data_IF_543484304751
#
_entry.id   IF_543484304751
#
_cell.length_a   1.000
_cell.length_b   1.000
_cell.length_c   1.000
_cell.angle_alpha   90.00
_cell.angle_beta   90.00
_cell.angle_gamma   90.00
#
_symmetry.space_group_name_H-M   'P 1'
#
loop_
_entity.id
_entity.type
_entity.pdbx_description
1 polymer ?
#
# COMPACT_ATOMS: atom_id res chain seq x y z
N UNK A 1 19.21 -3.25 -48.42
CA UNK A 1 19.28 -1.43 -48.42
C UNK A 1 18.29 -0.85 -47.18
N UNK A 2 18.25 0.44 -46.20
CA UNK A 2 17.75 0.48 -45.20
C UNK A 2 16.70 1.08 -45.46
N UNK A 3 16.11 1.29 -44.24
CA UNK A 3 14.89 2.02 -44.34
C UNK A 3 13.90 1.84 -42.86
N UNK A 4 14.14 3.02 -42.52
CA UNK A 4 13.78 3.04 -40.82
C UNK A 4 12.23 2.67 -40.68
N UNK A 5 11.77 1.81 -39.71
CA UNK A 5 10.54 2.40 -38.30
C UNK A 5 10.92 1.85 -37.29
N UNK A 6 11.15 3.23 -36.60
CA UNK A 6 11.51 3.80 -35.58
C UNK A 6 9.69 3.79 -34.76
N UNK A 7 9.85 3.01 -33.90
CA UNK A 7 8.86 2.36 -32.41
C UNK A 7 8.43 3.73 -31.89
N UNK A 8 6.79 4.17 -31.94
CA UNK A 8 6.07 4.94 -30.95
C UNK A 8 5.09 4.24 -30.35
N UNK A 9 4.92 3.95 -29.18
CA UNK A 9 4.31 3.69 -27.94
C UNK A 9 4.34 4.38 -26.55
N UNK A 10 4.38 5.26 -26.39
CA UNK A 10 4.39 5.31 -24.64
C UNK A 10 3.47 6.62 -25.07
N UNK A 11 2.33 5.81 -24.12
CA UNK A 11 1.09 6.96 -23.61
C UNK A 11 1.78 8.22 -23.22
N UNK A 12 1.67 9.22 -23.34
CA UNK A 12 2.41 10.86 -23.29
C UNK A 12 0.62 11.43 -22.53
N UNK A 13 -0.01 12.02 -21.19
CA UNK A 13 -0.80 12.46 -21.17
C UNK A 13 -0.26 13.99 -21.58
N UNK A 14 -0.80 14.29 -22.06
CA UNK A 14 -1.07 15.73 -22.69
C UNK A 14 -2.53 16.71 -22.44
N UNK A 15 -2.99 17.98 -21.67
CA UNK A 15 -3.89 18.26 -21.41
C UNK A 15 -3.50 19.87 -22.02
N UNK A 16 -4.31 20.19 -23.02
CA UNK A 16 -4.24 21.41 -23.56
C UNK A 16 -4.89 22.69 -22.50
N UNK A 17 -4.21 23.65 -22.19
CA UNK A 17 -4.34 25.11 -22.04
C UNK A 17 -4.09 26.38 -23.36
N UNK A 18 -5.36 26.67 -23.68
CA UNK A 18 -5.48 27.73 -24.91
C UNK A 18 -5.35 29.09 -24.42
N UNK A 19 -5.12 30.04 -25.62
CA UNK A 19 -4.29 31.12 -25.53
C UNK A 19 -4.96 32.17 -25.37
N UNK A 20 -4.29 33.31 -25.05
CA UNK A 20 -5.37 34.77 -24.60
C UNK A 20 -4.14 35.91 -24.55
N UNK A 21 -4.08 36.96 -25.42
CA UNK A 21 -3.20 37.95 -25.61
C UNK A 21 -3.10 39.00 -24.93
N UNK A 22 -1.75 39.87 -24.58
CA UNK A 22 -0.97 40.85 -24.59
C UNK A 22 -1.99 42.24 -23.93
N UNK A 23 -1.01 43.03 -23.31
CA UNK A 23 -0.13 44.18 -24.03
C UNK A 23 0.23 44.92 -22.09
N UNK A 24 1.40 45.63 -22.15
CA UNK A 24 1.93 47.22 -22.44
C UNK A 24 2.47 47.50 -20.68
N UNK A 25 3.72 47.75 -20.49
CA UNK A 25 4.17 48.49 -19.93
C UNK A 25 3.66 49.18 -18.16
N UNK A 26 4.03 49.62 -17.52
CA UNK A 26 4.71 51.09 -16.87
C UNK A 26 5.95 50.39 -15.79
N UNK A 27 6.72 51.23 -15.64
CA UNK A 27 8.34 51.53 -14.69
C UNK A 27 7.68 51.96 -13.04
N UNK A 28 8.18 51.16 -11.94
CA UNK A 28 7.46 51.74 -11.03
C UNK A 28 8.76 51.29 -10.09
N UNK A 29 9.99 51.81 -9.62
CA UNK A 29 11.01 51.74 -8.32
C UNK A 29 10.06 51.73 -7.57
N UNK A 30 10.04 50.78 -6.52
CA UNK A 30 10.56 51.10 -5.05
C UNK A 30 10.49 49.85 -3.83
N UNK A 31 11.40 49.72 -3.05
CA UNK A 31 11.66 49.18 -2.01
C UNK A 31 11.77 47.49 -2.12
N UNK A 32 12.92 46.73 -2.17
CA UNK A 32 13.32 45.80 -1.99
C UNK A 32 13.37 45.85 -0.29
N UNK A 33 12.40 45.29 0.56
CA UNK A 33 13.07 44.75 2.17
C UNK A 33 12.00 43.85 2.47
N UNK A 34 10.73 44.31 2.15
CA UNK A 34 9.32 43.27 2.63
C UNK A 34 9.04 41.74 1.63
N UNK A 35 10.05 41.48 0.76
CA UNK A 35 9.73 40.29 0.07
C UNK A 35 9.66 38.68 0.63
N UNK A 36 11.16 39.03 1.69
CA UNK A 36 11.26 37.95 1.91
C UNK A 36 10.53 36.88 3.07
N UNK A 37 9.81 37.43 4.14
CA UNK A 37 9.50 37.58 5.17
C UNK A 37 7.75 36.20 4.54
N UNK A 38 7.43 37.38 3.02
CA UNK A 38 5.98 36.66 3.13
C UNK A 38 6.07 35.34 1.67
N UNK A 39 6.97 35.45 1.42
CA UNK A 39 7.86 34.21 0.51
C UNK A 39 7.67 32.94 1.43
N UNK A 40 8.38 33.05 2.62
CA UNK A 40 8.75 32.05 3.17
C UNK A 40 7.60 32.10 4.32
N UNK A 41 6.78 32.01 4.85
CA UNK A 41 5.70 31.91 5.49
C UNK A 41 4.39 31.82 4.49
N UNK A 42 4.31 32.01 3.04
CA UNK A 42 3.64 31.46 1.92
C UNK A 42 3.68 30.26 1.46
N UNK A 43 5.17 29.95 1.60
CA UNK A 43 5.70 29.06 1.22
C UNK A 43 5.43 27.59 2.27
N UNK A 44 5.39 27.79 3.57
CA UNK A 44 5.03 26.88 4.71
C UNK A 44 3.77 26.36 4.81
N UNK A 45 3.12 27.82 4.52
CA UNK A 45 1.34 27.58 4.16
C UNK A 45 0.89 26.31 3.39
N UNK A 46 1.19 26.42 2.06
CA UNK A 46 1.60 25.59 1.13
C UNK A 46 1.74 23.99 1.21
N UNK A 47 2.83 23.88 2.27
CA UNK A 47 3.67 22.73 2.44
C UNK A 47 2.22 21.95 3.30
N UNK A 48 1.66 22.65 4.27
CA UNK A 48 0.24 22.08 4.82
C UNK A 48 -0.47 21.23 3.91
N UNK A 49 -0.53 21.98 2.89
CA UNK A 49 -1.99 21.88 1.10
C UNK A 49 -1.61 20.41 1.18
N UNK A 50 -0.14 19.87 0.88
CA UNK A 50 0.06 18.68 -0.32
C UNK A 50 0.32 17.51 1.15
N UNK A 51 -0.18 16.12 0.68
CA UNK A 51 0.01 15.29 0.85
C UNK A 51 0.76 14.56 -0.25
N UNK A 52 1.64 13.42 -0.12
CA UNK A 52 2.54 13.16 -0.91
C UNK A 52 2.87 11.17 -0.48
N UNK A 53 1.81 10.59 -1.11
CA UNK A 53 2.89 9.00 -0.77
C UNK A 53 3.76 8.54 -1.48
N UNK A 54 4.59 7.98 -1.29
CA UNK A 54 5.36 6.77 -2.17
C UNK A 54 5.26 5.54 -1.72
N UNK A 55 5.26 4.87 -3.01
CA UNK A 55 5.35 3.23 -3.13
C UNK A 55 6.49 2.42 -3.94
N UNK A 56 7.58 1.77 -3.26
CA UNK A 56 8.31 1.51 -4.09
C UNK A 56 8.25 0.05 -4.25
N UNK A 57 7.22 -0.45 -5.08
CA UNK A 57 6.89 -2.12 -5.38
C UNK A 57 7.80 -2.74 -6.33
N UNK A 58 8.03 -4.27 -6.37
CA UNK A 58 9.12 -4.56 -7.18
C UNK A 58 9.10 -4.50 -8.49
N UNK A 59 7.57 -4.21 -9.20
CA UNK A 59 7.42 -4.38 -10.55
C UNK A 59 7.09 -2.38 -10.69
N UNK A 60 7.05 -1.89 -9.83
CA UNK A 60 6.65 -0.08 -10.30
C UNK A 60 6.77 0.67 -9.19
N UNK A 61 7.43 1.60 -9.19
CA UNK A 61 7.58 2.62 -7.96
C UNK A 61 6.69 3.93 -8.59
N UNK A 62 5.83 4.41 -7.42
CA UNK A 62 4.57 5.05 -7.37
C UNK A 62 4.62 6.34 -6.28
N UNK A 63 4.07 7.66 -7.38
CA UNK A 63 4.14 8.92 -6.52
C UNK A 63 3.24 9.25 -6.46
N UNK A 64 1.93 9.73 -5.31
CA UNK A 64 0.69 10.16 -5.50
C UNK A 64 0.74 11.43 -4.73
N UNK A 65 0.37 12.52 -5.39
CA UNK A 65 0.47 14.00 -5.09
C UNK A 65 -1.43 14.15 -4.28
N UNK A 66 -1.27 14.82 -3.11
CA UNK A 66 -3.05 14.93 -2.79
C UNK A 66 -2.88 16.00 -2.27
N UNK A 67 -4.25 17.02 -2.78
CA UNK A 67 -3.95 18.41 -1.98
C UNK A 67 -5.41 18.17 -0.75
N UNK A 68 -5.23 18.18 0.52
CA UNK A 68 -6.48 18.77 1.41
C UNK A 68 -6.71 20.22 1.43
N UNK A 69 -7.95 20.13 1.17
CA UNK A 69 -8.46 21.44 1.20
C UNK A 69 -10.08 21.30 1.96
N UNK A 70 -10.53 22.14 2.87
CA UNK A 70 -11.52 21.93 3.92
C UNK A 70 -12.25 20.68 4.50
N UNK A 71 -10.79 19.49 4.54
CA UNK A 71 -10.80 18.42 4.93
C UNK A 71 -11.03 17.23 4.05
N UNK A 72 -11.48 17.90 2.93
CA UNK A 72 -11.61 16.40 1.77
C UNK A 72 -10.16 16.72 0.83
N UNK A 73 -9.99 15.18 1.03
CA UNK A 73 -8.47 15.08 0.24
C UNK A 73 -8.82 15.02 -1.70
N UNK A 74 -7.98 15.56 -1.74
CA UNK A 74 -8.61 15.52 -3.78
C UNK A 74 -7.06 15.12 -4.35
N UNK A 75 -7.25 14.59 -5.14
CA UNK A 75 -6.39 13.74 -5.90
C UNK A 75 -5.38 14.94 -7.11
N UNK A 76 -4.05 15.09 -6.76
CA UNK A 76 -3.71 15.71 -7.86
C UNK A 76 -2.60 15.71 -8.96
N UNK A 77 -1.96 14.41 -8.78
CA UNK A 77 -0.80 14.10 -9.55
C UNK A 77 -0.89 12.61 -9.22
N UNK A 78 -0.76 11.74 -9.87
CA UNK A 78 -0.18 10.29 -10.20
C UNK A 78 1.37 10.36 -10.66
N UNK A 79 3.01 10.24 -10.01
CA UNK A 79 3.98 9.15 -11.05
C UNK A 79 4.11 8.07 -11.04
N UNK A 80 4.38 7.23 -12.07
CA UNK A 80 4.46 6.00 -11.95
C UNK A 80 5.97 5.38 -12.80
N UNK A 81 6.73 5.31 -12.23
CA UNK A 81 8.51 4.61 -12.95
C UNK A 81 8.45 2.56 -12.93
N UNK A 82 8.83 2.19 -13.83
CA UNK A 82 9.47 1.11 -13.74
C UNK A 82 10.63 0.43 -12.37
N UNK A 83 9.84 0.04 -11.68
CA UNK A 83 11.04 -0.36 -10.81
C UNK A 83 12.09 -1.39 -10.98
N UNK A 84 13.12 -0.49 -10.30
CA UNK A 84 15.01 -1.70 -11.13
C UNK A 84 15.34 -1.57 -9.28
N UNK A 85 15.77 -2.90 -9.25
CA UNK A 85 16.75 -2.91 -8.14
C UNK A 85 15.91 -3.39 -6.80
N UNK A 86 14.62 -4.10 -6.86
CA UNK A 86 14.01 -4.38 -6.18
C UNK A 86 13.85 -5.86 -6.24
N UNK A 87 13.68 -6.66 -5.09
CA UNK A 87 12.74 -7.82 -5.27
C UNK A 87 12.64 -8.63 -3.63
N UNK A 88 11.50 -9.08 -4.24
CA UNK A 88 10.40 -9.43 -3.25
C UNK A 88 10.27 -8.41 -1.96
N UNK A 89 10.36 -7.39 -2.31
CA UNK A 89 10.14 -6.47 -0.80
C UNK A 89 11.13 -6.12 -0.39
N UNK A 90 12.62 -6.25 -1.17
CA UNK A 90 14.13 -6.12 -0.58
C UNK A 90 14.76 -5.62 -1.23
N UNK A 91 15.36 -4.13 -1.15
CA UNK A 91 16.75 -3.18 -1.96
C UNK A 91 17.31 -4.42 -2.08
N UNK A 92 17.85 -4.74 -3.62
CA UNK A 92 18.93 -5.52 -3.86
C UNK A 92 20.29 -4.74 -4.66
N UNK A 93 19.60 -3.79 -5.33
CA UNK A 93 20.04 -2.70 -5.68
C UNK A 93 19.73 -1.29 -5.97
N UNK A 94 20.49 -0.58 -4.96
CA UNK A 94 20.28 0.92 -3.91
C UNK A 94 20.13 2.02 -5.18
N UNK A 95 21.23 2.08 -6.29
CA UNK A 95 20.72 3.56 -7.12
C UNK A 95 20.08 3.16 -7.85
N UNK A 96 19.58 1.85 -8.60
CA UNK A 96 18.54 1.27 -9.55
C UNK A 96 17.43 2.32 -8.86
N UNK A 97 17.16 2.14 -7.54
CA UNK A 97 16.18 2.13 -6.50
C UNK A 97 15.84 3.65 -6.41
N UNK A 98 16.99 4.38 -6.49
CA UNK A 98 16.91 5.77 -6.29
C UNK A 98 16.30 6.25 -7.97
N UNK A 99 17.35 5.52 -8.94
CA UNK A 99 16.82 6.28 -10.00
C UNK A 99 15.07 6.04 -10.03
N UNK A 100 14.32 4.92 -9.88
CA UNK A 100 13.16 4.19 -9.87
C UNK A 100 12.48 5.75 -9.24
N UNK A 101 12.77 6.57 -8.37
CA UNK A 101 11.84 6.83 -7.48
C UNK A 101 12.12 8.91 -7.87
N UNK A 102 13.04 8.37 -8.10
CA UNK A 102 13.46 10.33 -8.95
C UNK A 102 12.57 10.54 -10.29
N UNK A 103 12.75 8.94 -11.29
CA UNK A 103 11.33 9.04 -12.24
C UNK A 103 9.68 9.04 -11.41
N UNK A 104 9.63 8.63 -10.92
CA UNK A 104 8.22 8.56 -10.52
C UNK A 104 7.81 9.97 -9.26
N UNK A 105 8.61 10.83 -9.38
CA UNK A 105 8.85 11.91 -8.64
C UNK A 105 8.46 12.70 -9.99
N UNK A 106 9.55 12.90 -10.81
CA UNK A 106 9.87 13.85 -11.63
C UNK A 106 8.15 13.69 -12.51
N UNK A 107 7.45 13.36 -12.61
CA UNK A 107 6.42 12.43 -13.59
C UNK A 107 5.40 13.65 -12.62
N UNK A 108 5.14 12.98 -11.05
CA UNK A 108 4.45 13.49 -10.82
C UNK A 108 4.34 15.11 -10.28
N UNK A 109 5.60 15.80 -10.33
CA UNK A 109 6.01 17.17 -9.85
C UNK A 109 5.57 17.92 -11.12
N UNK A 110 5.79 17.43 -12.34
CA UNK A 110 5.71 17.91 -13.60
C UNK A 110 4.17 17.82 -13.83
N UNK A 111 3.19 17.30 -13.46
CA UNK A 111 1.92 17.24 -13.51
C UNK A 111 1.30 18.05 -12.36
N UNK A 112 1.69 18.14 -10.51
CA UNK A 112 1.46 19.21 -10.05
C UNK A 112 1.56 19.90 -10.37
N UNK A 113 3.07 20.39 -10.72
CA UNK A 113 3.69 21.51 -10.63
C UNK A 113 4.18 22.18 -9.53
N UNK A 114 4.06 20.66 -8.20
CA UNK A 114 4.23 20.94 -6.84
C UNK A 114 5.65 20.50 -6.66
N UNK A 115 6.87 20.87 -5.72
CA UNK A 115 7.62 20.06 -5.66
C UNK A 115 7.77 18.88 -4.47
N UNK A 116 7.99 18.08 -4.52
CA UNK A 116 8.06 16.90 -3.27
C UNK A 116 9.14 16.84 -2.94
N UNK A 117 8.64 17.04 -1.58
CA UNK A 117 9.89 17.29 -0.22
C UNK A 117 9.97 16.43 0.63
N UNK A 118 8.62 15.88 1.22
CA UNK A 118 8.17 14.71 2.06
C UNK A 118 7.09 14.09 1.39
N UNK A 119 7.38 12.16 2.11
CA UNK A 119 6.49 11.49 1.55
C UNK A 119 6.31 10.72 2.61
N UNK A 120 5.04 9.59 2.63
CA UNK A 120 4.67 9.00 3.37
C UNK A 120 5.09 7.72 2.61
N UNK A 121 5.57 6.43 3.38
CA UNK A 121 6.60 5.18 2.43
C UNK A 121 5.61 3.95 3.08
N UNK A 122 5.53 3.49 2.04
CA UNK A 122 5.12 1.83 1.98
C UNK A 122 6.25 1.16 2.28
N UNK A 123 5.64 0.10 3.52
CA UNK A 123 6.72 -1.09 3.79
C UNK A 123 5.82 -2.29 3.92
N UNK A 124 6.50 -2.68 2.67
CA UNK A 124 6.34 -4.47 2.67
C UNK A 124 7.00 -5.44 2.56
N UNK A 125 6.47 -6.64 2.53
CA UNK A 125 7.44 -7.87 1.93
C UNK A 125 7.43 -9.15 3.06
N UNK A 126 7.78 -10.28 2.78
CA UNK A 126 8.16 -11.25 4.19
C UNK A 126 8.83 -11.21 5.41
N UNK A 127 10.15 -10.01 5.38
CA UNK A 127 10.33 -9.31 6.31
C UNK A 127 9.27 -8.77 8.00
N UNK A 128 7.98 -8.67 7.16
CA UNK A 128 7.18 -8.21 7.85
C UNK A 128 6.59 -8.83 8.54
N UNK A 129 6.13 -9.18 9.63
CA UNK A 129 5.15 -9.81 11.01
C UNK A 129 4.20 -9.68 11.26
N UNK A 130 3.17 -9.84 11.81
CA UNK A 130 1.70 -9.51 12.81
C UNK A 130 2.25 -10.24 14.03
N UNK A 131 1.78 -9.80 15.44
CA UNK A 131 2.07 -10.04 16.66
C UNK A 131 1.40 -9.57 17.55
N UNK A 132 0.27 -10.81 17.87
CA UNK A 132 -0.79 -10.07 19.07
C UNK A 132 -0.04 -9.99 20.56
N UNK A 133 -0.36 -9.20 20.77
CA UNK A 133 0.47 -9.10 22.08
C UNK A 133 -0.66 -7.90 23.21
N UNK A 134 -0.16 -8.60 24.60
CA UNK A 134 -1.24 -8.42 25.62
C UNK A 134 -0.26 -7.19 26.51
N UNK A 135 -0.85 -6.16 27.43
CA UNK A 135 -0.29 -5.58 28.41
C UNK A 135 -0.90 -4.80 29.22
N UNK A 136 -0.99 -4.85 30.51
CA UNK A 136 -2.01 -3.79 31.02
C UNK A 136 -0.73 -2.98 32.27
N UNK A 137 -1.85 -2.01 33.46
CA UNK A 137 -1.55 -1.57 34.07
C UNK A 137 -2.75 -1.45 35.53
N UNK A 138 -2.25 -1.28 36.63
CA UNK A 138 -3.01 -1.00 37.90
C UNK A 138 -3.13 0.29 37.68
N UNK A 139 -4.64 0.42 38.05
CA UNK A 139 -5.29 2.36 37.74
C UNK A 139 -5.12 2.46 39.50
N UNK A 140 -4.74 2.00 40.70
CA UNK A 140 -4.99 2.31 41.99
C UNK A 140 -5.22 1.15 42.79
N UNK A 141 -5.50 1.25 43.85
CA UNK A 141 -5.55 0.44 45.27
C UNK A 141 -7.35 0.45 45.47
N UNK A 142 -8.07 1.04 44.65
CA UNK A 142 -9.46 1.35 44.78
C UNK A 142 -10.17 1.35 43.19
N UNK A 143 -11.12 1.24 42.44
CA UNK A 143 -11.82 1.77 41.51
C UNK A 143 -11.85 3.25 40.98
N UNK A 144 -11.45 3.32 39.48
CA UNK A 144 -11.54 5.03 39.53
C UNK A 144 -11.79 4.79 37.77
N UNK A 145 -12.03 5.95 37.55
CA UNK A 145 -12.67 6.12 35.99
C UNK A 145 -11.02 5.98 35.45
N UNK A 146 -10.79 5.74 34.38
CA UNK A 146 -9.89 5.44 33.11
C UNK A 146 -10.08 6.49 32.20
N UNK A 147 -8.58 7.12 32.34
CA UNK A 147 -8.24 8.76 31.71
C UNK A 147 -7.31 8.02 30.47
N UNK A 148 -7.62 9.24 29.59
CA UNK A 148 -6.85 8.74 28.04
C UNK A 148 -5.43 8.72 28.30
N UNK A 149 -4.60 8.84 29.34
CA UNK A 149 -3.35 8.31 30.08
C UNK A 149 -3.24 7.40 30.63
N UNK A 150 -4.12 6.44 30.73
CA UNK A 150 -4.35 5.13 31.34
C UNK A 150 -4.33 4.52 30.90
N UNK A 151 -5.38 4.72 29.31
CA UNK A 151 -5.27 3.81 28.09
C UNK A 151 -3.83 4.19 27.15
N UNK A 152 -3.38 5.22 26.97
CA UNK A 152 -2.01 5.13 26.90
C UNK A 152 -0.98 4.40 27.56
N UNK A 153 -0.70 4.31 28.62
CA UNK A 153 0.05 3.18 29.01
C UNK A 153 -0.41 2.07 28.98
N UNK A 154 -1.53 1.26 29.27
CA UNK A 154 -1.64 0.38 29.05
C UNK A 154 -1.27 -0.31 26.91
N UNK A 155 -1.69 0.98 26.56
CA UNK A 155 -1.37 0.09 25.15
C UNK A 155 0.40 0.29 24.98
N UNK A 156 0.88 1.32 25.50
CA UNK A 156 2.65 1.31 25.98
C UNK A 156 3.46 -0.32 26.31
N UNK A 157 2.23 -0.95 27.34
CA UNK A 157 2.75 -1.55 28.32
C UNK A 157 2.49 -3.25 27.45
N UNK A 158 1.24 -2.94 26.82
CA UNK A 158 1.22 -4.35 24.94
C UNK A 158 2.31 -3.98 24.17
N UNK A 159 2.46 -2.65 23.99
CA UNK A 159 3.64 -2.56 23.06
C UNK A 159 5.12 -3.44 23.41
N UNK A 160 5.35 -3.50 24.65
CA UNK A 160 6.68 -3.61 25.54
C UNK A 160 6.96 -5.32 25.04
N UNK A 161 7.50 -5.94 23.99
CA UNK A 161 7.19 -7.08 23.70
C UNK A 161 8.89 -7.31 23.71
N UNK A 162 9.96 -8.74 23.75
CA UNK A 162 10.96 -8.71 23.57
C UNK A 162 11.23 -9.09 22.31
N UNK A 163 12.05 -8.21 21.02
CA UNK A 163 12.20 -8.51 19.83
C UNK A 163 13.47 -8.81 19.86
N UNK A 164 13.70 -9.91 18.68
CA UNK A 164 15.24 -9.64 18.14
C UNK A 164 15.69 -8.26 17.69
N UNK A 165 17.35 -8.26 17.83
CA UNK A 165 17.70 -6.98 17.17
C UNK A 165 17.75 -6.29 16.00
N UNK A 166 17.45 -7.43 15.14
CA UNK A 166 17.18 -7.04 13.99
C UNK A 166 16.04 -6.90 13.04
N UNK A 167 14.78 -6.17 14.61
CA UNK A 167 13.41 -5.86 13.93
C UNK A 167 13.23 -4.99 14.96
N UNK A 168 12.27 -4.29 14.23
CA UNK A 168 11.39 -2.81 15.09
C UNK A 168 10.03 -3.02 15.15
N UNK A 169 9.14 -2.13 15.99
CA UNK A 169 7.75 -2.26 15.14
C UNK A 169 7.46 -0.82 14.50
N UNK A 170 6.99 -1.59 13.24
CA UNK A 170 6.19 -0.27 12.25
C UNK A 170 5.11 0.10 13.27
N UNK A 171 4.35 -0.70 13.59
CA UNK A 171 2.99 -0.50 13.64
C UNK A 171 1.97 -1.11 15.07
N UNK A 172 1.66 0.12 16.10
CA UNK A 172 1.12 -1.04 17.30
C UNK A 172 -0.67 -0.33 16.97
N UNK A 173 -1.56 -1.48 16.74
CA UNK A 173 -3.12 -1.33 16.17
C UNK A 173 -3.30 -2.01 17.48
N UNK A 174 -4.66 -1.14 18.58
CA UNK A 174 -5.37 -1.57 19.57
C UNK A 174 -6.33 -2.75 18.72
N UNK A 175 -6.64 -3.43 19.87
CA UNK A 175 -7.96 -4.05 19.39
C UNK A 175 -8.95 -4.07 20.23
N UNK A 176 -9.01 -4.09 21.61
CA UNK A 176 -9.44 -4.25 22.59
C UNK A 176 -8.80 -4.33 23.92
N UNK A 177 -9.98 -3.42 24.67
CA UNK A 177 -9.79 -3.65 26.49
C UNK A 177 -10.10 -4.24 26.70
N UNK A 178 -9.53 -4.93 27.86
CA UNK A 178 -10.04 -5.44 29.26
C UNK A 178 -10.02 -4.56 30.37
N UNK A 179 -10.85 -4.26 31.16
CA UNK A 179 -11.03 -3.86 32.45
C UNK A 179 -11.70 -4.54 33.57
N UNK A 180 -10.86 -5.04 34.38
CA UNK A 180 -10.86 -5.91 35.64
C UNK A 180 -10.91 -7.22 34.86
N UNK A 181 -12.34 -7.71 35.31
CA UNK A 181 -12.80 -9.07 34.26
C UNK A 181 -13.30 -8.88 33.14
N UNK A 182 -13.71 -7.77 32.75
CA UNK A 182 -14.77 -7.30 31.34
C UNK A 182 -14.15 -7.28 30.02
N UNK A 183 -14.26 -8.29 28.94
CA UNK A 183 -13.23 -8.38 27.82
C UNK A 183 -13.94 -7.68 26.76
N UNK A 184 -13.50 -6.90 25.38
CA UNK A 184 -14.26 -6.68 24.48
C UNK A 184 -14.54 -5.38 24.55
N UNK A 185 -14.04 -4.64 25.43
CA UNK A 185 -14.22 -3.35 25.32
C UNK A 185 -13.28 -2.50 23.97
N UNK A 186 -14.09 -1.63 23.59
CA UNK A 186 -13.41 -0.56 22.11
C UNK A 186 -13.05 0.67 22.74
N UNK A 187 -13.76 1.47 23.74
CA UNK A 187 -13.35 2.70 24.18
C UNK A 187 -13.25 2.37 25.74
N UNK A 188 -12.15 2.62 26.36
CA UNK A 188 -12.61 2.20 28.01
C UNK A 188 -12.62 3.68 28.85
N UNK A 189 -12.15 4.83 28.19
CA UNK A 189 -12.26 5.93 28.57
C UNK A 189 -13.32 6.21 29.34
N UNK A 190 -13.60 6.65 30.65
CA UNK A 190 -14.70 7.29 31.50
C UNK A 190 -15.38 5.47 31.67
N UNK A 191 -14.69 4.76 31.54
CA UNK A 191 -15.62 3.21 32.48
C UNK A 191 -14.22 3.33 33.97
N UNK A 192 -15.13 2.48 34.69
CA UNK A 192 -14.14 3.13 36.56
C UNK A 192 -14.02 1.26 36.49
N UNK A 193 -12.22 1.28 36.77
CA UNK A 193 -12.06 -0.31 37.11
C UNK A 193 -10.80 0.13 38.12
N UNK A 194 -10.51 -1.02 38.08
CA UNK A 194 -8.66 -1.32 39.17
C UNK A 194 -7.53 -1.37 38.08
N UNK A 195 -8.08 -2.52 37.20
CA UNK A 195 -6.95 -2.60 35.84
C UNK A 195 -7.47 -2.88 35.16
N UNK A 196 -6.37 -2.09 33.69
CA UNK A 196 -6.46 -2.13 32.48
C UNK A 196 -5.57 -2.70 31.78
N UNK A 197 -5.69 -3.44 30.53
CA UNK A 197 -5.06 -3.97 29.77
C UNK A 197 -5.72 -3.81 28.43
N UNK A 198 -4.92 -4.14 26.99
CA UNK A 198 -5.19 -3.34 25.96
C UNK A 198 -4.18 -4.89 25.55
N UNK A 199 -5.13 -5.27 24.34
CA UNK A 199 -5.12 -6.22 23.75
C UNK A 199 -4.31 -5.49 22.34
N UNK A 200 -3.16 -5.67 21.32
CA UNK A 200 -2.77 -5.14 20.50
C UNK A 200 -2.33 -5.72 19.37
N UNK A 201 -2.30 -5.72 18.23
CA UNK A 201 -2.03 -5.91 17.31
C UNK A 201 -0.27 -5.42 17.05
N UNK A 202 0.67 -6.09 17.11
CA UNK A 202 2.15 -5.03 16.59
C UNK A 202 2.52 -5.91 15.08
N UNK A 203 2.46 -4.80 14.41
CA UNK A 203 3.50 -5.12 12.93
C UNK A 203 5.06 -5.22 13.29
N UNK A 204 5.66 -6.06 12.89
CA UNK A 204 7.25 -6.05 13.15
C UNK A 204 7.60 -5.89 11.65
N UNK A 205 8.82 -5.49 11.35
CA UNK A 205 9.82 -5.35 10.25
C UNK A 205 10.98 -5.64 10.59
N UNK A 206 11.77 -5.74 9.44
CA UNK A 206 13.23 -5.54 9.81
C UNK A 206 14.10 -4.41 9.34
N UNK A 207 14.63 -4.23 10.71
CA UNK A 207 15.17 -2.24 10.24
C UNK A 207 15.52 -2.23 9.83
N UNK A 208 16.69 -3.53 9.09
CA UNK A 208 17.62 -3.15 7.85
C UNK A 208 16.57 -3.00 6.77
N UNK A 209 15.77 -3.48 6.27
CA UNK A 209 14.98 -3.24 4.82
C UNK A 209 13.81 -2.19 5.02
N UNK A 210 13.47 -1.66 6.38
CA UNK A 210 13.05 -0.26 6.24
C UNK A 210 13.70 1.03 6.05
N UNK A 211 14.96 0.45 6.89
CA UNK A 211 15.97 1.55 6.43
C UNK A 211 16.50 2.21 5.33
N UNK A 212 16.40 1.06 4.72
CA UNK A 212 17.30 0.63 3.06
C UNK A 212 16.46 1.94 2.51
N UNK A 213 15.18 1.24 2.34
CA UNK A 213 13.74 2.07 1.63
C UNK A 213 14.00 3.81 2.08
N UNK A 214 14.14 3.91 3.57
CA UNK A 214 14.61 5.76 3.64
C UNK A 214 15.73 5.81 3.11
N UNK A 215 16.65 5.29 2.98
CA UNK A 215 17.97 5.89 2.67
C UNK A 215 17.97 5.95 1.05
N UNK A 216 17.08 5.36 0.44
CA UNK A 216 16.71 5.26 -0.90
C UNK A 216 15.86 6.41 -1.21
N UNK A 217 14.57 6.62 -0.69
CA UNK A 217 13.69 8.24 -0.75
C UNK A 217 15.12 9.33 -0.37
N UNK A 218 15.75 9.05 0.59
CA UNK A 218 16.34 10.65 1.09
C UNK A 218 17.49 10.65 -0.41
N UNK A 219 17.91 9.93 -0.34
CA UNK A 219 18.77 10.00 -2.13
C UNK A 219 18.24 10.04 -2.95
N UNK A 220 16.83 9.77 -2.96
CA UNK A 220 16.02 10.69 -4.46
C UNK A 220 15.60 12.01 -3.87
N UNK A 221 16.11 12.66 -2.79
CA UNK A 221 15.97 14.36 -2.45
C UNK A 221 14.47 13.83 -1.82
N UNK A 222 13.88 12.75 -1.02
CA UNK A 222 12.50 12.74 -0.37
C UNK A 222 12.78 12.41 0.78
N UNK A 223 12.45 13.56 2.04
CA UNK A 223 12.12 13.04 3.31
C UNK A 223 10.92 12.01 3.33
N UNK A 224 11.38 11.12 4.23
CA UNK A 224 10.03 10.45 5.01
C UNK A 224 9.81 10.58 5.97
N UNK A 225 7.92 11.00 6.03
CA UNK A 225 7.76 11.44 7.15
C UNK A 225 7.05 10.41 8.00
N UNK A 226 6.59 9.11 7.59
CA UNK A 226 6.26 8.12 8.32
C UNK A 226 6.18 6.72 7.40
N UNK A 227 6.42 6.12 8.10
CA UNK A 227 6.55 4.49 7.46
C UNK A 227 5.19 3.95 7.27
N UNK A 228 4.45 2.76 6.55
CA UNK A 228 3.36 2.49 6.52
C UNK A 228 3.80 0.81 6.16
N UNK A 229 3.00 0.49 6.47
CA UNK A 229 2.54 -1.40 6.22
C UNK A 229 1.62 -1.19 4.89
N UNK A 230 1.51 -1.36 3.82
CA UNK A 230 1.30 -1.67 2.53
C UNK A 230 -0.11 -2.36 2.90
N UNK A 231 -0.13 -3.50 3.15
CA UNK A 231 -1.74 -3.95 3.17
C UNK A 231 -2.63 -3.24 4.09
N UNK A 232 -1.85 -2.37 5.28
CA UNK A 232 -3.20 -1.47 6.06
C UNK A 232 -3.65 -0.20 5.21
N UNK A 233 -2.58 -0.11 4.18
CA UNK A 233 -2.66 1.47 3.50
C UNK A 233 -3.64 0.69 2.31
N UNK A 234 -3.76 -0.14 1.79
CA UNK A 234 -4.35 -0.91 0.94
C UNK A 234 -5.41 -1.11 1.74
N UNK A 235 -6.04 -1.60 2.48
CA UNK A 235 -7.35 -1.58 3.42
C UNK A 235 -8.25 0.23 3.58
N UNK A 236 -7.25 1.07 3.99
CA UNK A 236 -7.64 2.18 3.83
C UNK A 236 -8.54 2.89 2.90
N UNK A 237 -7.75 1.98 1.59
CA UNK A 237 -8.35 2.30 0.01
C UNK A 237 -9.39 1.86 -0.32
N UNK A 238 -9.53 0.51 -0.11
CA UNK A 238 -10.01 -0.78 -0.27
C UNK A 238 -11.08 -1.45 0.15
N UNK A 239 -11.31 -1.24 1.15
CA UNK A 239 -11.90 -1.70 2.42
C UNK A 239 -13.10 -0.74 2.56
N UNK A 240 -14.65 -1.32 2.89
CA UNK A 240 -15.73 -0.49 3.68
C UNK A 240 -15.84 -0.82 5.26
N UNK A 241 -15.98 -0.31 5.80
CA UNK A 241 -16.16 -0.33 7.12
C UNK A 241 -17.41 -1.59 7.60
N UNK A 242 -18.16 -2.09 6.80
CA UNK A 242 -18.97 -3.03 7.02
C UNK A 242 -18.20 -4.30 7.08
N UNK A 243 -17.52 -4.34 5.63
CA UNK A 243 -16.31 -5.27 5.81
C UNK A 243 -15.25 -5.84 6.91
N UNK A 244 -14.73 -4.88 7.34
CA UNK A 244 -13.95 -4.38 8.44
C UNK A 244 -14.95 -5.20 9.67
N UNK A 245 -15.87 -4.18 10.26
CA UNK A 245 -16.80 -4.84 11.24
C UNK A 245 -17.36 -6.63 11.03
N UNK A 246 -17.97 -7.22 9.93
CA UNK A 246 -18.16 -8.44 9.41
C UNK A 246 -17.34 -8.91 9.78
N UNK A 247 -15.95 -9.22 9.39
CA UNK A 247 -14.66 -9.71 9.10
C UNK A 247 -14.24 -10.36 7.92
N UNK A 248 -13.22 -9.65 7.32
CA UNK A 248 -12.68 -9.80 5.60
C UNK A 248 -11.27 -10.09 5.64
N UNK A 249 -10.45 -10.92 4.61
CA UNK A 249 -9.02 -10.88 4.09
C UNK A 249 -9.26 -10.23 2.74
N UNK A 250 -8.04 -8.56 3.48
CA UNK A 250 -7.73 -8.06 1.83
C UNK A 250 -6.19 -9.01 1.86
N UNK A 251 -6.33 -9.27 0.69
CA UNK A 251 -5.51 -10.03 0.00
C UNK A 251 -4.38 -8.99 -0.99
N UNK A 252 -3.45 -8.33 -1.15
CA UNK A 252 -2.94 -7.62 -2.07
C UNK A 252 -1.72 -8.43 -2.75
N UNK A 253 -1.78 -8.81 -4.47
CA UNK A 253 -0.93 -9.70 -4.43
C UNK A 253 0.07 -8.52 -5.89
N UNK A 254 0.85 -8.38 -5.28
CA UNK A 254 2.32 -7.28 -5.75
C UNK A 254 2.68 -8.18 -6.69
N UNK A 255 4.03 -7.24 -7.16
CA UNK A 255 4.82 -8.17 -8.20
C UNK A 255 5.68 -9.14 -7.82
N UNK A 256 6.41 -8.83 -6.80
CA UNK A 256 7.18 -9.67 -5.82
C UNK A 256 6.66 -10.66 -4.96
N UNK A 257 5.86 -10.18 -3.86
CA UNK A 257 5.44 -10.64 -2.79
C UNK A 257 3.19 -10.50 -2.85
N UNK A 258 2.68 -11.21 -2.01
CA UNK A 258 1.84 -10.83 -1.73
C UNK A 258 1.39 -10.86 -0.47
N UNK A 259 0.47 -9.67 0.43
CA UNK A 259 0.54 -9.69 1.77
C UNK A 259 -0.93 -9.93 2.01
N UNK A 260 -1.34 -9.93 3.09
CA UNK A 260 -2.54 -9.93 4.10
C UNK A 260 -2.84 -9.09 4.83
N UNK A 261 -3.93 -8.53 5.06
CA UNK A 261 -4.31 -8.32 6.16
C UNK A 261 -5.69 -8.48 6.68
N UNK A 262 -6.37 -9.05 7.64
CA UNK A 262 -7.41 -9.65 8.21
C UNK A 262 -8.18 -8.51 9.46
N UNK A 263 -9.24 -8.44 9.31
CA UNK A 263 -9.85 -7.72 9.81
C UNK A 263 -10.82 -8.42 10.46
N UNK A 264 -11.75 -8.18 12.05
CA UNK A 264 -12.57 -8.64 12.67
C UNK A 264 -13.10 -7.90 13.63
N UNK A 265 -14.33 -7.80 13.49
CA UNK A 265 -15.25 -6.86 14.58
C UNK A 265 -14.23 -5.21 14.47
N UNK A 266 -13.89 -4.78 13.45
CA UNK A 266 -13.77 -3.39 13.49
C UNK A 266 -12.39 -3.45 13.41
N UNK A 267 -11.75 -4.11 13.62
CA UNK A 267 -10.05 -4.17 14.32
C UNK A 267 -9.05 -5.36 13.84
N UNK A 268 -7.64 -4.97 13.39
CA UNK A 268 -6.73 -5.93 12.73
C UNK A 268 -6.71 -7.35 13.80
N UNK A 269 -6.52 -8.06 12.73
CA UNK A 269 -6.72 -9.72 13.57
C UNK A 269 -5.33 -9.77 13.06
N UNK A 270 -4.83 -10.00 12.40
CA UNK A 270 -3.79 -10.71 11.79
C UNK A 270 -3.23 -9.38 10.42
N UNK A 271 -1.90 -10.33 10.22
CA UNK A 271 -1.01 -9.62 8.80
C UNK A 271 -0.10 -10.58 8.78
N UNK A 272 0.11 -10.87 7.88
CA UNK A 272 1.70 -11.76 7.55
C UNK A 272 1.52 -11.33 5.82
N UNK A 273 2.79 -12.13 4.97
CA UNK A 273 3.04 -11.49 3.75
C UNK A 273 3.69 -13.42 2.94
N UNK A 274 3.51 -13.69 1.79
CA UNK A 274 3.95 -14.69 1.25
C UNK A 274 4.87 -14.21 0.08
N UNK A 275 5.92 -15.07 -0.34
CA UNK A 275 7.18 -14.68 -0.88
C UNK A 275 6.75 -14.78 -2.75
N UNK A 276 5.35 -14.51 -3.05
CA UNK A 276 4.72 -14.98 -4.29
C UNK A 276 3.86 -14.14 -4.49
N UNK A 277 3.93 -13.42 -5.93
CA UNK A 277 3.32 -12.32 -6.58
C UNK A 277 3.66 -12.76 -7.88
N UNK A 278 3.08 -11.67 -8.83
CA UNK A 278 2.91 -11.78 -10.14
C UNK A 278 3.92 -12.19 -11.27
N UNK A 279 5.63 -11.98 -10.16
CA UNK A 279 6.61 -12.08 -11.25
C UNK A 279 6.66 -13.79 -11.22
N UNK A 280 6.56 -14.15 -10.48
CA UNK A 280 6.22 -16.29 -10.32
C UNK A 280 5.67 -16.36 -11.79
N UNK A 281 4.28 -16.03 -11.60
CA UNK A 281 3.74 -16.42 -13.13
C UNK A 281 4.27 -16.07 -14.37
N UNK A 282 4.88 -15.15 -14.22
CA UNK A 282 6.01 -14.46 -15.84
C UNK A 282 7.20 -15.72 -16.06
N UNK A 283 7.42 -15.90 -14.31
CA UNK A 283 8.85 -16.70 -14.74
C UNK A 283 8.70 -18.05 -15.53
N UNK A 284 7.56 -18.74 -14.49
CA UNK A 284 6.85 -19.59 -14.91
C UNK A 284 6.50 -19.98 -16.65
N UNK A 285 6.06 -19.43 -16.58
CA UNK A 285 5.51 -18.98 -18.32
C UNK A 285 7.02 -18.93 -19.01
N UNK A 286 8.11 -18.11 -18.70
CA UNK A 286 9.48 -17.82 -19.36
C UNK A 286 9.97 -19.12 -19.69
N UNK A 287 9.57 -20.34 -18.86
CA UNK A 287 10.54 -20.93 -18.36
C UNK A 287 9.74 -22.17 -19.07
N UNK A 288 8.64 -22.16 -18.77
CA UNK A 288 7.33 -23.69 -19.49
C UNK A 288 7.46 -23.26 -20.69
N UNK A 289 7.05 -21.74 -21.43
CA UNK A 289 7.33 -21.50 -22.58
C UNK A 289 8.15 -21.16 -23.86
N UNK A 290 9.66 -21.30 -22.38
CA UNK A 290 11.06 -21.20 -23.34
C UNK A 290 11.01 -19.52 -24.24
N UNK A 291 10.40 -18.74 -23.79
CA UNK A 291 10.19 -17.34 -24.39
C UNK A 291 10.70 -16.43 -23.34
N UNK A 292 11.41 -15.41 -23.93
CA UNK A 292 11.95 -13.61 -22.99
C UNK A 292 11.08 -13.91 -21.78
N UNK A 293 11.45 -13.17 -20.76
CA UNK A 293 10.91 -12.81 -19.74
C UNK A 293 9.12 -11.30 -20.02
N UNK A 294 9.85 -10.37 -21.27
CA UNK A 294 9.40 -9.44 -21.52
C UNK A 294 8.01 -9.93 -21.99
N UNK A 295 8.65 -11.05 -23.19
CA UNK A 295 7.20 -11.72 -23.53
C UNK A 295 6.33 -12.66 -23.21
N UNK A 296 7.06 -13.09 -22.20
CA UNK A 296 5.64 -14.01 -20.56
C UNK A 296 5.12 -13.32 -20.00
N UNK A 297 5.55 -12.10 -20.05
CA UNK A 297 5.05 -10.79 -18.79
C UNK A 297 3.85 -10.28 -19.90
N UNK A 298 3.85 -9.73 -21.30
CA UNK A 298 3.54 -9.38 -22.43
C UNK A 298 1.95 -10.70 -22.64
N UNK A 299 2.48 -11.84 -22.49
CA UNK A 299 1.50 -12.77 -22.69
C UNK A 299 0.54 -13.46 -21.77
N UNK A 300 1.09 -13.04 -20.26
CA UNK A 300 0.54 -13.28 -19.18
C UNK A 300 -0.90 -11.90 -18.74
N UNK A 301 -0.19 -10.78 -19.33
CA UNK A 301 -1.32 -9.54 -18.76
C UNK A 301 -2.60 -9.38 -20.24
N UNK A 302 -2.26 -10.51 -21.29
CA UNK A 302 -2.92 -10.53 -22.74
C UNK A 302 -3.71 -11.59 -22.15
N UNK A 303 -3.37 -12.61 -22.08
CA UNK A 303 -3.66 -13.95 -22.33
C UNK A 303 -3.93 -15.16 -21.21
N UNK A 304 -3.55 -14.02 -20.12
CA UNK A 304 -3.30 -15.20 -18.92
C UNK A 304 -4.70 -15.47 -18.54
N UNK A 305 -5.10 -16.64 -17.96
CA UNK A 305 -6.22 -17.35 -17.35
C UNK A 305 -5.61 -17.86 -15.79
N UNK A 306 -6.25 -17.68 -14.79
CA UNK A 306 -5.73 -18.96 -13.74
C UNK A 306 -6.85 -19.72 -13.39
N UNK A 307 -8.17 -19.73 -14.30
CA UNK A 307 -8.93 -20.99 -13.81
C UNK A 307 -9.39 -21.37 -15.13
N UNK A 308 -9.13 -22.85 -15.69
CA UNK A 308 -9.06 -23.77 -16.55
C UNK A 308 -11.00 -23.30 -17.32
N UNK A 309 -11.42 -23.76 -16.18
CA UNK A 309 -12.62 -23.55 -16.10
C UNK A 309 -13.61 -22.22 -16.94
N UNK A 310 -12.99 -21.19 -16.65
CA UNK A 310 -13.14 -20.13 -17.52
C UNK A 310 -12.26 -20.09 -19.37
N UNK A 311 -11.54 -20.77 -19.31
CA UNK A 311 -11.71 -20.58 -20.94
C UNK A 311 -12.67 -20.58 -22.10
N UNK A 312 -12.90 -19.77 -22.87
CA UNK A 312 -13.32 -20.05 -23.96
C UNK A 312 -13.27 -20.10 -25.63
N UNK A 313 -11.70 -19.78 -25.43
CA UNK A 313 -11.31 -20.31 -26.96
C UNK A 313 -10.15 -20.68 -26.25
N UNK A 314 -9.73 -21.74 -27.05
CA UNK A 314 -8.09 -21.75 -27.47
C UNK A 314 -7.63 -21.31 -28.50
N UNK A 315 -6.87 -20.27 -28.64
CA UNK A 315 -6.24 -19.11 -29.88
C UNK A 315 -5.03 -19.66 -29.88
N UNK A 316 -4.63 -20.00 -31.25
CA UNK A 316 -3.17 -19.89 -31.67
C UNK A 316 -2.38 -18.62 -31.60
N UNK A 317 -1.59 -18.49 -30.68
CA UNK A 317 -0.79 -17.27 -30.50
C UNK A 317 0.81 -17.25 -30.97
N UNK A 318 1.47 -16.72 -31.68
CA UNK A 318 2.78 -16.24 -31.69
C UNK A 318 3.79 -15.94 -30.50
N UNK A 319 4.53 -16.48 -30.61
CA UNK A 319 5.79 -16.05 -29.32
C UNK A 319 6.95 -16.11 -29.81
N UNK A 320 8.11 -14.94 -29.12
CA UNK A 320 9.44 -14.83 -29.36
C UNK A 320 9.51 -16.45 -28.84
N UNK A 321 10.67 -16.97 -29.40
CA UNK A 321 11.74 -17.99 -28.75
C UNK A 321 12.88 -17.04 -28.07
N UNK A 322 13.40 -17.71 -26.82
CA UNK A 322 14.93 -17.66 -26.35
C UNK A 322 15.97 -17.74 -27.13
N UNK A 323 17.02 -16.92 -27.52
CA UNK A 323 18.13 -17.02 -28.48
C UNK A 323 17.77 -17.20 -29.84
N UNK A 324 18.43 -17.43 -30.46
CA UNK A 324 18.64 -17.41 -32.53
C UNK A 324 17.49 -17.76 -32.73
N UNK A 325 16.53 -18.41 -32.07
CA UNK A 325 15.18 -19.24 -32.45
C UNK A 325 13.95 -18.54 -33.30
N UNK A 326 13.22 -18.78 -34.40
CA UNK A 326 12.68 -18.45 -35.20
C UNK A 326 11.10 -18.50 -33.85
N UNK A 327 10.38 -17.47 -34.25
CA UNK A 327 8.91 -17.29 -33.35
C UNK A 327 8.30 -18.68 -33.59
N UNK A 328 7.39 -19.28 -32.66
CA UNK A 328 6.73 -20.29 -32.50
C UNK A 328 5.58 -20.15 -32.34
N UNK A 329 4.32 -21.12 -32.87
CA UNK A 329 3.22 -21.25 -32.28
C UNK A 329 2.97 -21.84 -31.16
N UNK A 330 1.98 -21.58 -29.84
CA UNK A 330 1.90 -22.26 -29.02
C UNK A 330 0.00 -21.83 -28.92
N UNK A 331 -0.82 -22.49 -27.89
CA UNK A 331 -2.57 -22.63 -27.73
C UNK A 331 -2.32 -21.74 -26.61
N UNK A 332 -3.66 -20.96 -26.37
CA UNK A 332 -4.13 -20.22 -25.13
C UNK A 332 -4.03 -21.48 -24.06
N UNK A 333 -4.38 -22.57 -23.67
CA UNK A 333 -4.83 -23.39 -22.84
C UNK A 333 -3.34 -23.77 -22.03
N UNK A 334 -2.54 -23.72 -22.78
CA UNK A 334 -1.17 -23.81 -22.64
C UNK A 334 -0.24 -22.87 -21.88
N UNK A 335 -1.13 -21.70 -21.58
CA UNK A 335 -0.52 -20.73 -20.22
C UNK A 335 -1.33 -20.82 -19.20
N UNK A 336 -2.60 -21.13 -19.44
CA UNK A 336 -3.46 -21.51 -18.05
C UNK A 336 -3.02 -22.76 -16.98
N UNK A 337 -2.43 -24.16 -17.82
CA UNK A 337 -1.90 -25.21 -17.77
C UNK A 337 -0.58 -24.25 -16.86
N UNK A 338 0.23 -23.72 -17.13
CA UNK A 338 1.19 -22.98 -16.30
C UNK A 338 0.67 -22.01 -14.75
N UNK A 339 -0.20 -20.69 -15.31
CA UNK A 339 -1.12 -19.99 -14.41
C UNK A 339 -1.34 -20.47 -13.46
N UNK A 340 -2.25 -21.46 -13.53
CA UNK A 340 -3.51 -22.27 -12.44
C UNK A 340 -2.57 -23.19 -11.48
N UNK A 341 -1.94 -23.78 -11.48
CA UNK A 341 -0.79 -24.56 -10.27
C UNK A 341 -0.28 -23.66 -9.53
N UNK A 342 0.30 -22.26 -10.62
CA UNK A 342 0.91 -21.28 -9.52
C UNK A 342 0.33 -20.71 -8.98
N UNK A 343 -1.06 -20.28 -9.27
CA UNK A 343 -2.14 -19.63 -8.66
C UNK A 343 -2.94 -20.12 -6.91
N UNK A 344 -3.21 -22.29 -7.78
CA UNK A 344 -3.26 -22.63 -6.34
C UNK A 344 -2.61 -22.69 -5.62
N UNK A 345 -1.20 -22.65 -5.53
CA UNK A 345 0.05 -22.32 -4.89
C UNK A 345 -0.18 -21.31 -3.71
N UNK A 346 0.02 -20.31 -4.59
CA UNK A 346 -0.26 -18.86 -3.97
C UNK A 346 -1.34 -18.86 -3.44
N UNK A 347 -2.96 -19.33 -3.55
CA UNK A 347 -3.89 -19.66 -2.42
C UNK A 347 -3.61 -20.47 -1.46
N UNK A 348 -2.84 -21.69 -1.79
CA UNK A 348 -3.18 -22.83 -0.70
C UNK A 348 -1.79 -22.37 0.42
N UNK A 349 -0.88 -21.29 -0.11
CA UNK A 349 0.43 -20.63 1.29
C UNK A 349 -0.90 -19.61 1.94
N UNK A 350 -2.01 -18.76 1.35
CA UNK A 350 -2.50 -18.03 2.21
C UNK A 350 -3.79 -18.46 2.99
N UNK A 351 -4.18 -19.45 2.56
CA UNK A 351 -5.03 -20.79 3.47
C UNK A 351 -4.02 -21.60 4.81
N UNK A 352 -3.00 -21.91 4.33
CA UNK A 352 -1.96 -22.42 5.41
C UNK A 352 -1.57 -21.18 6.85
N UNK A 353 -1.79 -20.23 6.22
CA UNK A 353 -1.00 -18.91 6.83
C UNK A 353 -2.66 -18.66 7.81
N UNK A 354 -3.49 -18.37 7.25
CA UNK A 354 -4.48 -17.93 7.30
C UNK A 354 -5.39 -19.46 8.89
N UNK A 355 -5.24 -20.90 8.44
CA UNK A 355 -5.62 -21.49 9.12
C UNK A 355 -4.64 -21.23 10.31
N UNK A 356 -2.72 -21.52 10.08
CA UNK A 356 -2.09 -21.28 11.44
C UNK A 356 -2.59 -19.69 12.50
N UNK A 357 -3.12 -19.17 11.87
CA UNK A 357 -3.39 -18.01 12.60
C UNK A 357 -4.61 -18.24 13.10
N UNK A 358 -5.45 -19.83 12.94
CA UNK A 358 -6.70 -19.94 13.53
C UNK A 358 -7.63 -18.97 13.31
N UNK A 359 -7.84 -18.49 11.84
CA UNK A 359 -9.01 -17.31 11.43
C UNK A 359 -9.94 -18.25 10.44
N UNK A 360 -9.47 -19.41 10.22
CA UNK A 360 -10.29 -20.16 9.33
C UNK A 360 -11.98 -20.27 9.84
N UNK A 361 -12.73 -19.92 8.23
CA UNK A 361 -14.24 -19.77 8.89
C UNK A 361 -14.05 -18.27 9.79
N UNK A 362 -13.30 -17.28 9.84
CA UNK A 362 -13.47 -16.11 10.50
C UNK A 362 -13.37 -14.79 9.78
N UNK A 363 -13.55 -15.05 8.72
CA UNK A 363 -14.31 -13.97 7.50
C UNK A 363 -15.03 -13.96 6.54
N UNK A 364 -16.27 -13.46 7.20
CA UNK A 364 -17.94 -14.24 6.61
C UNK A 364 -18.12 -13.36 6.02
N UNK A 365 -16.98 -12.12 5.61
CA UNK A 365 -17.46 -10.94 4.41
C UNK A 365 -16.36 -11.01 3.30
N UNK A 366 -15.49 -12.44 3.23
CA UNK A 366 -14.45 -12.87 2.44
C UNK A 366 -13.25 -12.53 2.09
N UNK A 367 -13.16 -12.34 1.10
CA UNK A 367 -11.73 -11.77 0.34
C UNK A 367 -12.15 -10.59 -0.23
N UNK A 368 -10.92 -9.41 -0.09
CA UNK A 368 -11.19 -8.44 -1.06
C UNK A 368 -9.20 -8.60 -1.74
N UNK A 369 -9.39 -8.86 -2.63
CA UNK A 369 -8.57 -8.71 -3.69
C UNK A 369 -7.52 -7.47 -4.29
N UNK A 370 -6.50 -7.22 -3.94
CA UNK A 370 -5.80 -5.46 -4.48
C UNK A 370 -4.48 -5.86 -5.17
N UNK A 371 -4.00 -5.36 -5.64
CA UNK A 371 -2.47 -5.43 -5.87
C UNK A 371 -2.43 -5.27 -7.93
N UNK A 372 -1.88 -5.89 -8.33
CA UNK A 372 -1.80 -5.74 -10.30
C UNK A 372 -2.34 -7.33 -9.94
N UNK A 373 -1.76 -7.99 -9.43
CA UNK A 373 -2.14 -9.09 -9.42
C UNK A 373 -3.21 -9.57 -9.56
N UNK A 374 -4.07 -9.13 -8.84
CA UNK A 374 -5.66 -9.37 -8.73
C UNK A 374 -6.09 -9.11 -10.24
N UNK A 375 -5.83 -8.43 -11.50
CA UNK A 375 -5.92 -8.49 -12.68
C UNK A 375 -5.72 -9.57 -13.12
N UNK A 376 -5.23 -10.67 -12.96
CA UNK A 376 -5.01 -12.23 -13.70
C UNK A 376 -6.83 -12.88 -13.67
N UNK A 377 -6.91 -12.87 -14.93
CA UNK A 377 -8.19 -13.56 -14.67
C UNK A 377 -8.26 -14.52 -14.65
N UNK A 378 -9.31 -15.03 -13.70
CA UNK A 378 -9.48 -16.15 -13.26
C UNK A 378 -9.14 -16.61 -11.74
N UNK A 379 -8.51 -15.17 -11.21
CA UNK A 379 -7.58 -15.57 -9.91
C UNK A 379 -8.42 -15.52 -8.68
N UNK A 380 -9.71 -14.24 -8.65
CA UNK A 380 -10.67 -14.56 -8.07
C UNK A 380 -11.60 -15.70 -7.88
N UNK A 381 -12.50 -15.88 -9.05
CA UNK A 381 -13.05 -17.14 -9.34
C UNK A 381 -12.36 -18.49 -8.49
N UNK A 382 -10.72 -18.31 -8.92
CA UNK A 382 -10.18 -20.14 -8.28
C UNK A 382 -10.14 -19.67 -6.54
N UNK A 383 -10.13 -18.53 -6.56
CA UNK A 383 -9.72 -17.90 -5.11
C UNK A 383 -11.44 -18.10 -4.11
N UNK A 384 -12.32 -18.29 -4.79
CA UNK A 384 -13.99 -18.43 -4.29
C UNK A 384 -13.80 -19.89 -4.05
N UNK A 385 -13.65 -20.66 -5.39
CA UNK A 385 -13.82 -21.87 -5.56
C UNK A 385 -12.60 -22.50 -4.28
N UNK A 386 -11.45 -22.07 -4.07
CA UNK A 386 -10.35 -22.38 -2.95
C UNK A 386 -10.96 -22.39 -1.39
N UNK A 387 -11.23 -21.28 -1.47
CA UNK A 387 -11.84 -20.34 0.02
C UNK A 387 -13.24 -20.99 0.54
N UNK A 388 -14.01 -21.04 -0.44
CA UNK A 388 -15.84 -21.25 -0.09
C UNK A 388 -16.18 -20.09 0.39
N UNK A 389 -15.71 -18.43 -0.18
CA UNK A 389 -15.77 -17.36 0.60
C UNK A 389 -16.34 -16.32 -0.90
N UNK A 390 -17.06 -15.69 -0.43
CA UNK A 390 -17.45 -14.63 -1.73
C UNK A 390 -15.74 -13.88 -1.60
N UNK A 391 -15.26 -13.69 -3.15
CA UNK A 391 -14.20 -12.57 -3.56
C UNK A 391 -14.51 -11.65 -4.63
N UNK A 392 -13.91 -10.29 -4.33
CA UNK A 392 -14.16 -9.20 -4.72
C UNK A 392 -12.53 -8.59 -5.13
N UNK A 393 -12.44 -8.02 -6.33
CA UNK A 393 -11.69 -6.84 -6.81
C UNK A 393 -11.88 -5.55 -5.74
N UNK A 394 -10.59 -5.01 -5.21
CA UNK A 394 -10.87 -3.85 -4.37
C UNK A 394 -10.28 -2.81 -4.91
N UNK A 395 -11.02 -2.03 -5.54
CA UNK A 395 -10.48 -0.61 -5.97
C UNK A 395 -10.54 0.34 -5.13
N UNK A 396 -9.28 1.24 -5.29
CA UNK A 396 -9.30 2.35 -4.51
C UNK A 396 -10.24 3.46 -4.24
N UNK A 397 -10.97 3.96 -3.13
CA UNK A 397 -11.82 5.11 -3.07
C UNK A 397 -11.25 5.85 -1.47
N UNK A 398 -12.02 6.92 -1.64
CA UNK A 398 -11.71 8.29 -0.60
C UNK A 398 -11.08 8.81 -0.83
N UNK A 399 -10.52 9.14 -2.51
CA UNK A 399 -10.53 10.86 -2.64
C UNK A 399 -10.86 11.57 -3.73
N UNK A 400 -10.79 12.25 -3.49
CA UNK A 400 -11.59 13.54 -4.52
C UNK A 400 -11.33 13.50 -5.61
N UNK A 401 -12.11 13.59 -6.44
CA UNK A 401 -11.46 13.64 -8.44
C UNK A 401 -10.41 12.26 -8.12
N UNK A 402 -10.68 11.46 -7.92
CA UNK A 402 -9.93 10.59 -8.36
C UNK A 402 -10.27 9.85 -9.97
N UNK A 403 -9.16 9.81 -10.82
CA UNK A 403 -9.51 9.28 -12.11
C UNK A 403 -9.78 7.71 -12.18
N UNK A 404 -10.58 7.17 -13.13
CA UNK A 404 -10.63 5.86 -13.41
C UNK A 404 -9.44 4.89 -13.61
N UNK A 405 -8.74 5.56 -14.29
CA UNK A 405 -7.30 5.20 -14.25
C UNK A 405 -6.57 4.79 -13.29
N UNK A 406 -6.59 5.53 -12.19
CA UNK A 406 -5.97 5.64 -11.00
C UNK A 406 -7.05 4.27 -10.35
N UNK A 407 -8.39 4.44 -10.59
CA UNK A 407 -9.26 3.40 -9.65
C UNK A 407 -8.75 2.43 -9.62
N UNK A 408 -8.02 1.53 -9.85
CA UNK A 408 -7.85 0.06 -10.28
C UNK A 408 -6.84 -0.36 -8.98
N UNK A 409 -7.23 -1.50 -8.88
CA UNK A 409 -6.55 -2.51 -7.47
C UNK A 409 -5.11 -2.41 -7.28
N UNK A 410 -4.62 -2.27 -8.71
CA UNK A 410 -2.44 -1.72 -8.77
C UNK A 410 -2.66 -0.76 -7.74
N UNK A 411 -3.18 0.20 -7.36
CA UNK A 411 -3.23 1.06 -7.03
C UNK A 411 -3.48 1.66 -5.69
N UNK A 412 -4.44 0.83 -4.96
CA UNK A 412 -4.94 0.91 -3.87
C UNK A 412 -3.75 1.04 -2.68
N UNK A 413 -2.91 0.68 -2.64
CA UNK A 413 -1.49 0.63 -1.61
C UNK A 413 -1.04 2.49 -1.85
N UNK A 414 -0.82 2.99 -2.74
CA UNK A 414 -0.66 3.98 -3.06
C UNK A 414 -1.55 5.50 -2.68
N UNK A 415 -3.14 5.02 -3.27
CA UNK A 415 -4.00 5.92 -2.40
C UNK A 415 -4.21 5.52 -1.32
N UNK A 416 -4.04 4.47 -0.87
CA UNK A 416 -3.47 4.37 0.99
C UNK A 416 -3.10 5.00 1.80
N UNK A 417 -1.71 5.10 1.30
CA UNK A 417 -1.00 5.75 2.11
C UNK A 417 -1.25 7.35 1.92
N UNK A 418 -1.60 8.07 0.96
CA UNK A 418 -2.21 9.41 1.48
C UNK A 418 -3.12 9.28 2.33
N UNK A 419 -4.13 8.54 2.10
CA UNK A 419 -5.04 8.48 2.84
C UNK A 419 -4.97 8.79 4.49
N UNK A 420 -4.27 8.11 4.54
CA UNK A 420 -3.05 7.44 5.63
C UNK A 420 -2.82 8.35 6.44
N UNK A 421 -2.01 9.23 5.80
CA UNK A 421 -0.90 10.43 5.97
C UNK A 421 -2.04 11.61 5.93
N UNK A 422 -3.35 12.05 5.59
CA UNK A 422 -4.30 12.51 5.71
C UNK A 422 -5.08 12.32 7.51
N UNK A 423 -5.06 11.39 7.65
CA UNK A 423 -5.85 10.64 8.94
C UNK A 423 -5.03 11.29 10.23
N UNK A 424 -3.96 10.82 9.36
CA UNK A 424 -2.86 11.16 10.78
C UNK A 424 -2.43 12.78 10.92
N UNK A 425 -2.56 13.00 10.02
CA UNK A 425 -2.89 14.93 10.07
C UNK A 425 -4.07 15.33 10.98
N UNK A 426 -4.78 14.95 10.12
CA UNK A 426 -6.00 15.38 11.27
C UNK A 426 -6.05 14.71 12.69
N UNK A 427 -5.19 13.76 13.10
CA UNK A 427 -5.44 13.82 14.61
C UNK A 427 -4.44 14.21 15.56
N UNK A 428 -3.15 14.64 15.03
CA UNK A 428 -1.97 15.08 15.34
C UNK A 428 -2.38 16.62 16.11
N UNK A 429 -1.91 16.45 17.48
CA UNK A 429 -2.61 18.35 18.29
C UNK A 429 -1.70 19.16 17.28
N UNK A 430 -2.46 20.31 17.29
CA UNK A 430 -1.81 21.47 16.52
C UNK A 430 -0.52 21.87 17.42
N UNK A 431 1.03 21.48 16.48
CA UNK A 431 2.18 21.78 17.14
C UNK A 431 2.63 22.40 18.78
N UNK A 432 2.75 21.38 19.41
CA UNK A 432 2.80 21.46 21.06
C UNK A 432 3.60 20.36 21.51
N UNK A 433 4.80 20.04 21.05
CA UNK A 433 5.58 18.66 22.18
C UNK A 433 4.80 17.35 22.09
N UNK A 434 6.09 16.64 21.68
CA UNK A 434 6.19 15.05 21.99
C UNK A 434 5.58 14.04 21.22
N UNK A 435 6.48 12.77 21.29
CA UNK A 435 5.60 11.09 21.02
C UNK A 435 4.00 10.90 20.98
N UNK A 436 3.41 12.00 21.36
CA UNK A 436 1.75 11.57 22.07
C UNK A 436 1.11 11.37 20.88
N UNK A 437 1.33 12.05 19.79
CA UNK A 437 0.34 12.35 18.72
C UNK A 437 0.04 11.01 17.54
N UNK A 438 1.21 9.61 17.67
CA UNK A 438 0.49 8.67 17.04
C UNK A 438 -0.38 8.01 17.22
N UNK A 439 -0.98 7.82 18.82
CA UNK A 439 -1.92 7.26 19.49
C UNK A 439 -3.25 7.99 18.94
N UNK A 440 -3.34 9.45 18.70
CA UNK A 440 -5.12 9.68 18.01
C UNK A 440 -5.33 9.36 17.00
N UNK A 441 -4.71 8.96 16.09
CA UNK A 441 -4.58 8.17 14.81
C UNK A 441 -5.52 7.22 14.46
N UNK A 442 -5.37 6.47 15.73
CA UNK A 442 -5.66 5.15 15.83
C UNK A 442 -7.35 4.91 16.18
N UNK A 443 -7.75 5.90 16.97
CA UNK A 443 -9.27 6.26 17.43
C UNK A 443 -10.40 6.32 16.53
N UNK A 444 -9.88 7.66 15.80
CA UNK A 444 -10.82 8.31 15.03
C UNK A 444 -11.24 7.32 13.91
N UNK A 445 -11.08 5.86 13.57
CA UNK A 445 -11.75 5.12 12.47
C UNK A 445 -13.06 4.55 12.95
N UNK A 446 -13.66 5.27 14.18
CA UNK A 446 -15.20 5.04 14.82
C UNK A 446 -15.88 5.87 15.15
N UNK A 447 -16.06 6.79 13.91
CA UNK A 447 -17.57 7.42 13.87
C UNK A 447 -18.03 7.65 12.40
#
# INVERSE_FOLDING_TARGET
>A
MAGEYRARAVHRFTVFAASGRESRHQRGHVRGEKKIGLSRERSLAKKDKYLVGLDIGSTKTCVLIAEIEDGVVRFLALGAAESKGLRKGLIVNLDSTVSSIRRAVEEAESVANVPVEEAVIGVAGAHVRGVNSRGGITLGQRPRDIERDDVRRAVDAARNITLPEDREVLHVLPHEFRVDAQNGIRDAIGMVGQRLEANVHLVTSSVAATQNLVTAANKAGILISDTVLEPLASAESSLTQDERDMGCCLLDVGGGTAELIVYGGGVVRHTSAVPIGGDHFTNDLAVGLRTPIPEAERLKRRHGCAASALMKEDGAIEIASVGDRPPRTIFAHMLTDIIEPRAMELLSLIRDDLKRAGLDGQIPAGFVMAGGGARLHGLDELAEHCFHLPVRIGEPKGLADLPEQVAQPEYATIVGLVLYGAKARRSAPQRGGNLVSKLKAMFAGAS
#
